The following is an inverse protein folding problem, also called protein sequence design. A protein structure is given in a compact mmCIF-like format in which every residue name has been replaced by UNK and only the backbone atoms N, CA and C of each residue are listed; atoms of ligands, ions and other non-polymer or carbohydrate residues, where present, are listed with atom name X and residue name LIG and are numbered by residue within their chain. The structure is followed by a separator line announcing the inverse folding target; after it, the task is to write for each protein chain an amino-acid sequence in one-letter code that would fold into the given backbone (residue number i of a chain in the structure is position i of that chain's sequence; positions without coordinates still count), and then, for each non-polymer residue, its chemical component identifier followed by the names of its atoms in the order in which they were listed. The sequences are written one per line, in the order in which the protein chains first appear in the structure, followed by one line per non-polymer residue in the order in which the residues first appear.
data_IF_974566840684
#
_entry.id   IF_974566840684
#
_cell.length_a   1.000
_cell.length_b   1.000
_cell.length_c   1.000
_cell.angle_alpha   90.00
_cell.angle_beta   90.00
_cell.angle_gamma   90.00
#
_symmetry.space_group_name_H-M   'P 1'
#
loop_
_entity.id
_entity.type
_entity.pdbx_description
1 polymer ?
#
# COMPACT_ATOMS: atom_id res chain seq x y z
N UNK A 1 5.55 7.12 14.49
CA UNK A 1 5.89 5.95 13.85
C UNK A 1 4.61 4.86 14.11
N UNK A 2 4.11 3.96 13.04
CA UNK A 2 3.54 2.93 13.23
C UNK A 2 3.48 1.93 12.28
N UNK A 3 3.24 0.48 12.70
CA UNK A 3 3.37 -0.80 11.97
C UNK A 3 2.54 -0.66 10.64
N UNK A 4 2.71 -1.23 9.59
CA UNK A 4 1.97 -1.51 8.72
C UNK A 4 1.20 -2.18 9.32
N UNK A 5 1.02 -3.20 9.59
CA UNK A 5 0.30 -4.30 10.07
C UNK A 5 -0.86 -2.97 11.23
N UNK A 6 -0.19 -2.52 11.96
CA UNK A 6 -1.26 -1.63 12.55
C UNK A 6 -1.88 -0.88 12.19
N UNK A 7 -1.39 0.26 11.00
CA UNK A 7 -2.08 0.76 10.23
C UNK A 7 -3.51 -0.03 9.30
N UNK A 8 -2.92 -0.89 8.97
CA UNK A 8 -4.20 -2.16 8.47
C UNK A 8 -5.50 -2.21 9.50
N UNK A 9 -4.94 -2.51 10.44
CA UNK A 9 -6.21 -2.99 11.44
C UNK A 9 -6.84 -1.59 11.84
N UNK A 10 -6.18 -0.41 11.43
CA UNK A 10 -6.84 0.79 11.92
C UNK A 10 -8.14 2.06 10.88
N UNK A 11 -7.41 1.18 9.86
CA UNK A 11 -8.35 1.41 8.44
C UNK A 11 -9.65 0.97 8.08
N UNK A 12 -11.25 1.39 8.63
CA UNK A 12 -12.17 1.06 8.13
C UNK A 12 -12.80 0.60 7.04
N UNK A 13 -11.81 1.41 5.76
CA UNK A 13 -12.39 0.88 4.61
C UNK A 13 -11.59 -0.55 4.00
N UNK A 14 -11.35 -1.12 4.68
CA UNK A 14 -10.36 -2.40 4.41
C UNK A 14 -11.01 -3.40 4.93
N UNK A 15 -11.15 -4.40 4.15
CA UNK A 15 -12.15 -5.71 4.36
C UNK A 15 -10.86 -6.51 5.34
N UNK A 16 -11.33 -6.90 6.65
CA UNK A 16 -10.88 -7.70 7.74
C UNK A 16 -9.74 -9.20 7.34
N UNK A 17 -10.44 -9.82 5.96
CA UNK A 17 -10.52 -11.00 5.15
C UNK A 17 -9.41 -10.53 3.94
N UNK A 18 -9.18 -9.50 3.36
CA UNK A 18 -8.67 -9.08 2.51
C UNK A 18 -7.29 -9.40 2.31
N UNK A 19 -7.10 -9.53 0.96
CA UNK A 19 -5.63 -10.29 0.83
C UNK A 19 -4.29 -9.01 0.99
N UNK A 20 -3.54 -9.55 1.55
CA UNK A 20 -2.63 -8.15 2.07
C UNK A 20 -1.40 -9.73 2.01
N UNK A 21 -0.02 -8.86 2.56
CA UNK A 21 1.29 -9.43 2.46
C UNK A 21 2.16 -7.85 3.20
N UNK A 22 2.62 -8.38 4.61
CA UNK A 22 3.10 -7.72 5.78
C UNK A 22 4.83 -7.42 4.73
N UNK A 23 5.16 -8.16 4.13
CA UNK A 23 6.81 -8.39 4.35
C UNK A 23 7.40 -8.47 5.64
N UNK A 24 8.52 -7.24 6.03
CA UNK A 24 9.00 -7.37 7.46
C UNK A 24 8.14 -6.70 8.15
N UNK A 25 7.05 -6.09 8.22
CA UNK A 25 6.05 -5.40 8.38
C UNK A 25 6.61 -4.06 8.69
N UNK A 26 6.60 -3.11 7.83
CA UNK A 26 7.22 -1.82 8.14
C UNK A 26 7.15 -0.71 9.03
N UNK A 27 7.89 -0.25 9.53
CA UNK A 27 7.54 1.12 10.11
C UNK A 27 7.05 2.11 9.21
N UNK A 28 6.11 2.67 9.82
CA UNK A 28 5.28 3.43 8.79
C UNK A 28 5.36 5.45 9.84
N UNK A 29 6.03 6.22 8.93
CA UNK A 29 6.35 7.54 9.11
C UNK A 29 5.12 8.60 8.39
N UNK A 30 4.70 8.16 7.23
CA UNK A 30 3.83 9.41 6.72
C UNK A 30 3.30 8.44 5.39
N UNK A 31 2.34 8.84 4.39
CA UNK A 31 2.07 8.47 3.41
C UNK A 31 2.17 9.94 1.92
N UNK A 32 2.12 9.38 0.67
CA UNK A 32 2.67 9.68 -0.67
C UNK A 32 1.90 9.48 -1.47
N UNK A 33 1.39 10.15 -2.46
CA UNK A 33 1.25 9.58 -3.63
C UNK A 33 2.65 8.61 -4.14
N UNK A 34 2.65 7.65 -5.11
CA UNK A 34 3.18 6.42 -5.39
C UNK A 34 4.79 6.81 -6.10
N UNK A 35 4.21 8.12 -7.25
CA UNK A 35 5.43 8.38 -7.59
C UNK A 35 6.21 9.38 -6.57
N UNK A 36 6.08 9.83 -5.58
CA UNK A 36 6.53 10.20 -4.60
C UNK A 36 6.98 9.88 -3.28
N UNK A 37 6.44 8.70 -3.05
CA UNK A 37 6.42 8.22 -1.22
C UNK A 37 7.72 7.39 -1.49
N UNK A 38 8.40 7.79 -0.09
CA UNK A 38 9.58 6.94 -0.23
C UNK A 38 9.64 6.54 1.06
N UNK A 39 10.94 5.93 1.32
CA UNK A 39 11.28 4.31 2.70
C UNK A 39 10.34 5.27 3.41
N UNK A 40 9.98 4.56 4.56
CA UNK A 40 9.12 5.07 5.34
C UNK A 40 7.80 4.89 5.18
N UNK A 41 7.39 5.25 3.54
CA UNK A 41 5.89 5.82 3.47
C UNK A 41 5.20 4.83 2.74
N UNK A 42 3.36 5.14 2.97
CA UNK A 42 2.71 4.00 2.22
C UNK A 42 2.51 4.67 1.19
N UNK A 43 2.37 4.16 -0.17
CA UNK A 43 1.77 4.60 -0.96
C UNK A 43 0.16 3.68 -1.66
N UNK A 44 -0.56 4.81 -2.58
CA UNK A 44 -1.33 3.70 -3.45
C UNK A 44 -1.41 3.77 -4.55
N UNK A 45 -1.98 2.65 -5.38
CA UNK A 45 -2.22 2.58 -6.99
C UNK A 45 -3.98 2.86 -6.81
N UNK A 46 -4.26 3.49 -8.05
CA UNK A 46 -5.25 3.86 -9.01
C UNK A 46 -5.56 2.45 -10.02
N UNK A 47 -6.60 2.33 -10.20
CA UNK A 47 -6.94 1.54 -11.99
C UNK A 47 -6.10 2.25 -12.87
N UNK A 48 -5.59 2.31 -13.10
CA UNK A 48 -4.84 2.52 -14.60
C UNK A 48 -4.01 1.98 -15.74
N UNK A 49 -3.36 2.59 -16.78
CA UNK A 49 -3.08 1.58 -17.61
C UNK A 49 -1.49 1.20 -17.44
N UNK A 50 -0.57 2.30 -16.34
CA UNK A 50 0.67 2.28 -16.06
C UNK A 50 0.72 1.63 -14.32
N UNK A 51 0.16 0.91 -13.70
CA UNK A 51 0.44 0.83 -12.57
C UNK A 51 1.22 -0.40 -12.44
N UNK A 52 1.74 -1.43 -13.35
CA UNK A 52 3.03 -2.22 -12.81
C UNK A 52 4.43 -1.05 -12.72
N UNK A 53 4.20 -0.20 -14.13
CA UNK A 53 5.58 0.67 -14.03
C UNK A 53 5.81 1.42 -13.14
N UNK A 54 4.82 1.91 -12.49
CA UNK A 54 4.93 2.80 -11.79
C UNK A 54 4.62 2.10 -10.07
N UNK A 55 4.82 1.05 -10.07
CA UNK A 55 5.03 -0.02 -8.81
C UNK A 55 6.35 -0.47 -9.29
N UNK A 56 6.95 -0.73 -10.22
CA UNK A 56 8.17 -0.40 -10.32
C UNK A 56 9.31 -0.38 -9.96
N UNK A 57 9.16 1.27 -10.15
CA UNK A 57 10.26 2.30 -9.93
C UNK A 57 9.41 3.01 -8.36
N UNK A 58 8.51 2.94 -7.48
CA UNK A 58 7.84 3.60 -6.42
C UNK A 58 9.27 3.27 -4.89
N UNK A 59 8.94 4.18 -4.31
CA UNK A 59 9.97 4.09 -3.12
C UNK A 59 9.63 3.69 -2.31
N UNK A 60 8.23 3.37 -1.70
CA UNK A 60 7.55 3.41 -0.66
C UNK A 60 7.36 2.01 0.09
N UNK A 61 7.55 1.88 1.28
CA UNK A 61 7.39 0.64 2.41
C UNK A 61 6.53 0.04 1.97
N UNK A 62 5.31 0.33 2.28
CA UNK A 62 3.63 -0.26 1.71
C UNK A 62 2.88 0.47 0.53
N UNK A 63 2.63 -0.60 0.10
CA UNK A 63 1.02 -0.33 -0.99
C UNK A 63 0.55 -1.02 -0.79
N UNK A 64 -0.71 0.31 -1.18
CA UNK A 64 -2.54 0.13 -1.65
C UNK A 64 -2.83 -0.26 -2.55
N UNK A 65 -2.78 -1.81 -3.32
CA UNK A 65 -3.41 -2.24 -4.52
C UNK A 65 -4.72 -2.16 -4.62
N UNK A 66 -5.18 -2.17 -5.76
CA UNK A 66 -6.49 -2.08 -5.93
C UNK A 66 -6.90 -3.79 -5.41
N UNK A 67 -7.77 -4.28 -5.44
CA UNK A 67 -8.10 -5.67 -5.35
C UNK A 67 -7.84 -6.40 -6.39
N UNK A 68 -7.88 -7.95 -6.32
CA UNK A 68 -8.03 -8.57 -7.63
C UNK A 68 -7.09 -8.21 -8.64
N UNK A 69 -5.54 -7.46 -8.08
CA UNK A 69 -4.07 -7.59 -9.23
C UNK A 69 -3.30 -8.32 -8.69
N UNK A 70 -3.31 -9.97 -8.82
CA UNK A 70 -2.17 -11.14 -8.73
C UNK A 70 -1.51 -10.47 -9.63
N UNK A 71 -1.40 -9.73 -10.58
CA UNK A 71 0.73 -9.39 -11.51
C UNK A 71 0.94 -8.27 -10.35
N UNK A 72 0.28 -7.55 -10.16
CA UNK A 72 0.64 -6.29 -9.03
C UNK A 72 1.25 -6.58 -7.71
N UNK A 73 0.35 -7.82 -7.13
CA UNK A 73 0.78 -8.32 -5.70
C UNK A 73 2.18 -9.39 -5.75
N UNK A 74 2.49 -9.98 -6.63
CA UNK A 74 3.62 -10.51 -7.40
C UNK A 74 4.91 -9.53 -7.34
N UNK A 75 4.48 -8.44 -8.33
CA UNK A 75 5.88 -7.26 -8.25
C UNK A 75 5.84 -6.44 -7.01
N UNK A 76 4.82 -6.30 -5.99
CA UNK A 76 5.34 -5.90 -4.82
C UNK A 76 6.36 -6.97 -4.21
N UNK A 77 5.47 -8.12 -4.14
CA UNK A 77 6.59 -9.35 -3.25
C UNK A 77 8.11 -9.43 -4.13
N UNK A 78 8.60 -9.46 -5.38
CA UNK A 78 9.39 -9.37 -5.38
C UNK A 78 10.28 -8.06 -5.22
N UNK A 79 9.72 -6.94 -4.93
CA UNK A 79 10.89 -5.55 -4.39
C UNK A 79 10.65 -5.95 -3.26
N UNK A 80 9.73 -6.46 -2.37
CA UNK A 80 9.95 -6.22 -0.91
C UNK A 80 8.91 -5.30 -0.30
N UNK A 81 8.17 -5.08 -0.99
CA UNK A 81 7.62 -3.99 -0.88
C UNK A 81 6.19 -4.44 0.19
N UNK A 82 5.45 -4.23 0.87
CA UNK A 82 4.59 -4.40 2.06
C UNK A 82 3.28 -4.17 1.28
N UNK A 83 1.74 -4.98 1.17
CA UNK A 83 0.80 -4.46 0.49
C UNK A 83 -0.49 -4.67 0.85
N UNK A 84 -1.51 -4.26 1.03
CA UNK A 84 -2.62 -4.96 0.68
C UNK A 84 -3.78 -4.62 0.02
N UNK A 85 -4.45 -5.36 -0.15
CA UNK A 85 -5.88 -4.81 -1.38
C UNK A 85 -7.19 -4.18 -0.83
N UNK A 86 -7.06 -3.37 -1.80
CA UNK A 86 -8.26 -2.31 -1.11
C UNK A 86 -9.54 -2.31 -1.97
N UNK A 87 -10.72 -2.54 -2.02
CA UNK A 87 -11.64 -1.82 -2.99
C UNK A 87 -11.91 -0.50 -3.70
N UNK A 88 -11.03 0.24 -2.31
CA UNK A 88 -11.04 1.84 -2.39
C UNK A 88 -9.60 2.14 -2.33
N UNK A 89 -8.71 2.01 -2.96
CA UNK A 89 -7.26 2.40 -2.41
C UNK A 89 -7.31 3.88 -2.72
N UNK A 90 -7.71 4.81 -2.71
CA UNK A 90 -7.91 6.46 -2.58
C UNK A 90 -8.48 6.79 -1.29
N UNK A 91 -9.73 6.07 -0.78
CA UNK A 91 -10.59 6.10 0.57
C UNK A 91 -9.67 5.35 1.89
N UNK A 92 -8.53 4.37 1.08
CA UNK A 92 -8.09 3.40 2.34
C UNK A 92 -6.79 4.30 2.66
N UNK A 93 -6.53 5.16 1.81
CA UNK A 93 -5.21 6.05 1.64
C UNK A 93 -5.22 7.64 2.60
N UNK A 94 -6.64 8.30 2.13
CA UNK A 94 -6.96 9.30 2.85
C UNK A 94 -7.09 9.06 4.17
N UNK A 95 -7.60 8.12 4.45
CA UNK A 95 -7.66 7.67 6.24
C UNK A 95 -6.65 6.91 6.62
N UNK A 96 -5.43 6.37 6.25
CA UNK A 96 -4.33 6.48 6.74
C UNK A 96 -3.19 7.89 6.36
N UNK A 97 -3.64 8.67 5.80
CA UNK A 97 -2.79 10.27 5.92
C UNK A 97 -3.38 10.66 6.85
N UNK A 98 -4.68 10.43 7.79
CA UNK A 98 -5.01 10.88 8.89
C UNK A 98 -4.89 10.26 10.12
N UNK A 99 -4.12 9.59 9.88
CA UNK A 99 -3.52 8.24 11.11
C UNK A 99 -1.86 8.47 11.62
N UNK A 100 -1.49 8.85 10.41
CA UNK A 100 0.13 8.59 10.10
C UNK A 100 1.03 10.19 10.04
#
# INVERSE_FOLDING_TARGET
MMRFSELLAALDSLQPDGARWLADDPPLDGAAALDKARKGQLGFLERNNAMAEALAHCGASAVLLPADEEPLQRLARQQGIAWAASPHPRLSFAEAQEIL
#
